data_IF_529155974008
#
_entry.id   IF_529155974008
#
_cell.length_a   1.000
_cell.length_b   1.000
_cell.length_c   1.000
_cell.angle_alpha   90.00
_cell.angle_beta   90.00
_cell.angle_gamma   90.00
#
_symmetry.space_group_name_H-M   'P 1'
#
loop_
_entity.id
_entity.type
_entity.pdbx_description
1 polymer ?
#
# COMPACT_ATOMS: atom_id res chain seq x y z
N UNK A 1 -12.37 10.62 -13.33
CA UNK A 1 -10.69 10.27 -13.73
C UNK A 1 -11.05 8.94 -12.67
N UNK A 2 -10.00 7.66 -13.18
CA UNK A 2 -10.33 6.55 -12.29
C UNK A 2 -9.08 6.82 -11.41
N UNK A 3 -10.21 6.26 -10.19
CA UNK A 3 -9.34 6.51 -8.66
C UNK A 3 -8.03 5.27 -8.57
N UNK A 4 -6.80 5.94 -8.15
CA UNK A 4 -5.54 4.68 -7.76
C UNK A 4 -5.96 3.60 -6.76
N UNK A 5 -6.05 2.55 -6.66
CA UNK A 5 -6.36 1.30 -5.55
C UNK A 5 -5.28 1.43 -4.82
N UNK A 6 -5.33 1.16 -3.34
CA UNK A 6 -5.07 0.95 -2.73
C UNK A 6 -4.74 -0.57 -1.68
N UNK A 7 -4.06 -0.99 -1.37
CA UNK A 7 -3.72 -2.22 -0.50
C UNK A 7 -2.97 -1.88 0.55
N UNK A 8 -3.39 -1.61 1.91
CA UNK A 8 -2.39 -1.38 2.94
C UNK A 8 -2.18 -2.56 4.15
N UNK A 9 -1.00 -2.98 3.96
CA UNK A 9 -0.77 -4.08 5.26
C UNK A 9 -0.02 -3.70 6.19
N UNK A 10 -0.48 -4.50 7.63
CA UNK A 10 0.36 -3.28 8.66
C UNK A 10 -0.37 -4.49 9.74
N UNK A 11 0.92 -4.08 10.91
CA UNK A 11 0.59 -5.24 12.52
C UNK A 11 0.06 -4.36 13.41
N UNK A 12 0.87 -2.88 13.06
CA UNK A 12 0.06 -1.72 13.99
C UNK A 12 -1.17 -1.50 13.43
N UNK A 13 -2.21 -1.83 14.20
CA UNK A 13 -3.46 -1.02 13.95
C UNK A 13 -3.74 0.11 13.75
N UNK A 14 -3.27 1.06 15.02
CA UNK A 14 -3.46 2.28 15.17
C UNK A 14 -2.51 3.07 14.68
N UNK A 15 -1.53 2.53 13.54
CA UNK A 15 -0.79 3.35 12.55
C UNK A 15 -1.29 2.79 11.11
N UNK A 16 -2.06 1.59 11.03
CA UNK A 16 -2.68 1.28 9.60
C UNK A 16 -4.01 2.02 9.55
N UNK A 17 -5.08 2.18 10.82
CA UNK A 17 -6.02 3.13 10.65
C UNK A 17 -5.16 4.73 10.11
N UNK A 18 -4.62 4.96 10.79
CA UNK A 18 -4.24 6.56 10.51
C UNK A 18 -3.83 6.62 9.00
N UNK A 19 -3.10 5.53 9.17
CA UNK A 19 -2.60 5.46 7.12
C UNK A 19 -3.71 5.26 6.07
N UNK A 20 -4.73 4.62 6.02
CA UNK A 20 -6.26 4.41 5.91
C UNK A 20 -6.74 5.60 5.49
N UNK A 21 -6.93 6.36 6.73
CA UNK A 21 -7.51 7.95 6.87
C UNK A 21 -7.05 8.45 6.21
N UNK A 22 -5.29 8.80 5.64
CA UNK A 22 -4.60 9.63 5.53
C UNK A 22 -4.65 9.35 3.66
N UNK A 23 -4.69 8.26 3.36
CA UNK A 23 -5.06 7.48 1.93
C UNK A 23 -5.76 8.04 1.37
N UNK A 24 -7.24 7.55 2.37
CA UNK A 24 -8.40 8.45 1.51
C UNK A 24 -9.17 9.82 1.58
N UNK A 25 -7.92 10.22 2.06
CA UNK A 25 -8.23 12.17 2.16
C UNK A 25 -8.20 12.53 0.85
N UNK A 26 -7.14 11.66 -0.17
CA UNK A 26 -7.64 12.02 -1.59
C UNK A 26 -8.57 11.56 -2.35
N UNK A 27 -9.69 12.47 -2.55
CA UNK A 27 -10.63 11.91 -4.34
C UNK A 27 -10.29 11.16 -5.04
N UNK A 28 -8.68 11.17 -5.76
CA UNK A 28 -8.62 10.47 -6.75
C UNK A 28 -7.63 9.10 -6.54
N UNK A 29 -7.95 8.71 -4.68
CA UNK A 29 -7.41 7.41 -4.20
C UNK A 29 -8.65 6.84 -3.46
N UNK A 30 -8.59 5.59 -2.98
CA UNK A 30 -9.17 4.11 -2.66
C UNK A 30 -8.26 3.70 -2.31
N UNK A 31 -8.48 3.28 -0.75
CA UNK A 31 -7.25 2.35 -0.05
C UNK A 31 -8.34 1.35 0.92
N UNK A 32 -7.86 0.20 0.85
CA UNK A 32 -8.31 -0.71 1.88
C UNK A 32 -7.32 -1.19 2.40
N UNK A 33 -7.27 -1.87 4.25
CA UNK A 33 -6.37 -2.14 5.21
C UNK A 33 -6.92 -3.51 5.70
N UNK A 34 -5.31 -4.06 5.77
CA UNK A 34 -5.33 -5.58 6.46
C UNK A 34 -4.07 -5.68 7.34
N UNK A 35 -4.59 -6.34 8.03
CA UNK A 35 -3.48 -6.90 9.11
C UNK A 35 -3.32 -8.16 9.37
N UNK A 36 -3.98 -9.17 8.16
CA UNK A 36 -3.44 -10.40 7.66
C UNK A 36 -3.05 -10.25 6.72
N UNK A 37 -2.31 -11.44 6.10
CA UNK A 37 -1.10 -11.24 5.06
C UNK A 37 -2.40 -12.14 4.60
N UNK A 38 -2.95 -13.06 4.56
CA UNK A 38 -4.04 -14.18 3.79
C UNK A 38 -4.92 -13.40 3.53
N UNK A 39 -5.71 -12.26 4.01
CA UNK A 39 -7.09 -11.86 3.66
C UNK A 39 -6.12 -10.74 2.64
N UNK A 40 -5.15 -10.36 2.64
CA UNK A 40 -4.40 -9.34 2.09
C UNK A 40 -4.57 -9.74 0.51
N UNK A 41 -3.44 -11.23 0.93
CA UNK A 41 -3.50 -11.97 -0.51
C UNK A 41 -4.64 -12.31 -1.24
N UNK A 42 -5.91 -12.83 -0.74
CA UNK A 42 -7.15 -12.97 -1.35
C UNK A 42 -7.80 -12.12 -1.73
N UNK A 43 -7.50 -10.72 -1.04
CA UNK A 43 -7.97 -9.62 -1.53
C UNK A 43 -7.21 -8.91 -3.07
N UNK A 44 -6.27 -9.28 -2.74
CA UNK A 44 -5.08 -8.77 -3.98
C UNK A 44 -5.43 -9.36 -4.92
N UNK A 45 -5.94 -10.45 -4.89
CA UNK A 45 -6.15 -11.46 -6.52
C UNK A 45 -7.53 -11.49 -7.01
N UNK A 46 -8.41 -11.26 -6.03
CA UNK A 46 -9.48 -10.85 -6.51
C UNK A 46 -9.74 -9.48 -7.13
N UNK A 47 -9.04 -8.35 -6.78
CA UNK A 47 -9.18 -7.26 -7.10
C UNK A 47 -8.05 -6.14 -7.80
N UNK A 48 -8.73 -5.18 -8.54
CA UNK A 48 -7.52 -4.48 -9.17
C UNK A 48 -6.44 -3.44 -7.97
N UNK A 49 -5.36 -3.54 -7.84
CA UNK A 49 -4.22 -3.23 -6.99
C UNK A 49 -3.10 -2.62 -7.90
N UNK A 50 -3.38 -1.35 -7.70
CA UNK A 50 -2.47 0.29 -8.16
C UNK A 50 -1.17 0.00 -7.74
N UNK A 51 -1.16 -0.45 -5.93
CA UNK A 51 -0.25 0.06 -5.46
C UNK A 51 -0.54 -0.58 -3.91
N UNK A 52 0.44 -1.18 -3.13
CA UNK A 52 1.02 -1.76 -2.00
C UNK A 52 1.96 -1.19 -1.37
N UNK A 53 1.15 -0.31 -0.07
CA UNK A 53 1.67 0.15 1.09
C UNK A 53 2.05 -1.04 2.58
N UNK A 54 3.05 -1.06 2.71
CA UNK A 54 3.59 -1.73 3.60
C UNK A 54 3.90 -1.19 4.50
N UNK A 55 3.13 -1.14 6.15
CA UNK A 55 2.92 -0.72 7.32
C UNK A 55 3.82 -0.39 7.83
N UNK A 56 3.84 -0.58 9.51
CA UNK A 56 4.43 -0.82 10.52
C UNK A 56 4.21 -1.93 11.56
N UNK A 57 5.45 -2.45 11.95
CA UNK A 57 5.19 -3.36 12.92
C UNK A 57 5.45 -5.22 11.89
N UNK A 58 5.31 -5.11 10.70
CA UNK A 58 5.83 -6.14 10.03
C UNK A 58 7.10 -7.23 9.99
N UNK A 59 7.29 -8.33 9.90
CA UNK A 59 8.83 -9.12 9.84
C UNK A 59 9.35 -9.19 8.54
N UNK A 60 10.31 -8.47 8.48
CA UNK A 60 11.01 -8.15 7.38
C UNK A 60 11.04 -9.86 6.12
N UNK A 61 10.45 -10.59 6.94
CA UNK A 61 10.60 -12.08 5.47
C UNK A 61 8.89 -11.61 5.36
N UNK A 62 8.05 -11.66 6.14
CA UNK A 62 7.23 -11.39 5.82
C UNK A 62 7.03 -10.10 4.85
N UNK A 63 7.41 -8.99 4.88
CA UNK A 63 7.45 -8.21 3.91
C UNK A 63 7.73 -8.66 2.25
N UNK A 64 9.16 -9.20 2.85
CA UNK A 64 9.65 -9.82 1.25
C UNK A 64 8.79 -10.94 0.83
N UNK A 65 8.40 -11.88 1.33
CA UNK A 65 7.37 -12.87 0.57
C UNK A 65 5.93 -12.21 -0.19
N UNK A 66 5.32 -10.98 0.97
CA UNK A 66 4.50 -10.56 0.23
C UNK A 66 4.52 -9.47 -1.18
N UNK A 67 5.62 -8.79 -0.93
CA UNK A 67 6.56 -8.38 -1.90
C UNK A 67 6.31 -9.25 -2.88
N UNK A 68 7.30 -10.27 -3.32
CA UNK A 68 7.57 -11.73 -4.19
C UNK A 68 5.99 -11.62 -4.75
N UNK A 69 4.93 -12.07 -3.69
CA UNK A 69 4.02 -12.35 -3.93
C UNK A 69 3.01 -11.42 -4.97
N UNK A 70 2.48 -10.01 -4.64
CA UNK A 70 2.58 -9.02 -5.29
C UNK A 70 3.07 -9.14 -6.96
N UNK A 71 3.95 -9.29 -6.48
CA UNK A 71 4.82 -8.68 -7.91
C UNK A 71 4.85 -9.84 -8.96
N UNK A 72 4.84 -11.39 -8.38
CA UNK A 72 4.30 -12.36 -9.19
C UNK A 72 2.83 -12.38 -9.61
N UNK A 73 2.20 -11.85 -8.98
CA UNK A 73 0.85 -11.96 -9.99
C UNK A 73 0.52 -10.71 -10.66
N UNK A 74 0.79 -9.43 -10.42
CA UNK A 74 0.87 -8.11 -10.97
C UNK A 74 2.04 -7.71 -11.08
N UNK A 75 2.89 -7.49 -11.80
CA UNK A 75 4.44 -7.17 -12.17
C UNK A 75 4.13 -5.86 -12.00
N UNK A 76 3.37 -4.77 -12.78
CA UNK A 76 3.15 -3.60 -12.58
C UNK A 76 2.46 -2.84 -11.75
N UNK A 77 2.43 -3.55 -10.32
CA UNK A 77 2.13 -3.47 -9.17
C UNK A 77 3.12 -2.51 -8.29
N UNK A 78 2.89 -0.98 -8.36
CA UNK A 78 4.05 -0.86 -6.79
C UNK A 78 4.15 -1.10 -5.33
N UNK A 79 4.98 -1.67 -5.07
CA UNK A 79 5.13 -1.84 -3.67
C UNK A 79 5.89 -0.85 -2.79
N UNK A 80 5.39 -0.13 -1.85
CA UNK A 80 6.01 0.68 -1.12
C UNK A 80 6.61 0.25 0.85
N UNK A 81 7.90 0.13 0.71
CA UNK A 81 7.96 -0.50 2.12
C UNK A 81 8.33 0.65 3.10
N UNK A 82 7.83 0.32 4.21
CA UNK A 82 8.53 1.55 5.35
C UNK A 82 7.52 2.65 5.59
N UNK A 83 6.38 2.63 5.17
CA UNK A 83 5.97 4.03 5.37
C UNK A 83 5.92 4.61 7.01
N UNK A 84 6.69 5.08 7.40
CA UNK A 84 6.85 5.17 8.76
C UNK A 84 7.77 7.19 9.19
N UNK A 85 7.90 7.69 8.56
CA UNK A 85 8.65 8.67 8.42
C UNK A 85 7.97 10.54 9.27
N UNK A 86 6.85 9.92 9.43
CA UNK A 86 5.87 11.01 9.66
C UNK A 86 4.48 11.72 8.77
N UNK A 87 3.80 12.12 9.45
CA UNK A 87 2.10 11.32 8.51
C UNK A 87 2.07 12.96 7.73
N UNK A 88 2.94 14.32 8.23
CA UNK A 88 2.97 15.71 7.23
C UNK A 88 3.55 15.25 6.02
N UNK A 89 4.27 14.00 5.49
CA UNK A 89 4.97 14.19 3.90
C UNK A 89 4.29 12.80 3.48
N UNK A 90 3.17 12.03 3.52
CA UNK A 90 2.75 10.60 3.14
C UNK A 90 2.45 11.27 1.83
N UNK A 91 1.68 12.14 1.40
CA UNK A 91 1.06 11.93 0.21
C UNK A 91 2.23 12.51 -0.80
N UNK A 92 3.46 13.68 -0.62
CA UNK A 92 3.91 13.93 -1.05
C UNK A 92 5.26 13.20 -1.92
N UNK A 93 5.30 12.02 -0.82
CA UNK A 93 6.43 10.73 -1.17
C UNK A 93 6.07 9.76 -2.15
N UNK A 94 4.28 9.52 -1.76
CA UNK A 94 3.50 8.63 -2.62
C UNK A 94 3.52 9.02 -4.19
N UNK A 95 3.08 10.22 -3.94
CA UNK A 95 3.37 11.14 -5.23
C UNK A 95 4.91 11.29 -5.90
N UNK A 96 5.99 11.53 -5.16
CA UNK A 96 7.20 11.72 -5.75
C UNK A 96 7.88 10.10 -6.16
N UNK A 97 7.21 8.77 -5.54
CA UNK A 97 7.72 7.47 -5.92
C UNK A 97 6.59 7.45 -7.09
N UNK A 98 5.51 7.67 -7.27
CA UNK A 98 4.71 7.42 -9.15
C UNK A 98 5.30 8.31 -9.95
N UNK A 99 5.93 9.81 -9.93
CA UNK A 99 6.47 10.28 -10.81
C UNK A 99 7.61 9.41 -11.33
N UNK A 100 8.78 9.21 -10.07
CA UNK A 100 9.57 8.63 -10.62
C UNK A 100 9.54 7.30 -11.47
N UNK A 101 8.03 6.35 -11.29
CA UNK A 101 8.17 5.28 -12.15
C UNK A 101 7.00 5.50 -13.03
N UNK A 102 6.78 6.95 -13.70
CA UNK A 102 5.89 7.53 -15.16
C UNK A 102 4.72 7.07 -14.64
N UNK A 103 4.22 6.70 -13.64
CA UNK A 103 2.68 6.65 -13.77
C UNK A 103 1.98 8.07 -13.03
N UNK A 104 2.29 8.85 -13.34
CA UNK A 104 1.89 10.44 -13.22
C UNK A 104 2.77 11.28 -14.14
#
# INVERSE_FOLDING_TARGET
MKQLQFLLLGKNEAILAILLRLVNADENWNAIAFNNEKEAQEYFQNNKIDIVLLSSAIEDLVEKEFTSFCLKHNPDVEVIEHFGGGSGLLKSEILHRLHLKGKL
#
